data_IF_765724750734
#
_entry.id   IF_765724750734
#
_cell.length_a   1.000
_cell.length_b   1.000
_cell.length_c   1.000
_cell.angle_alpha   90.00
_cell.angle_beta   90.00
_cell.angle_gamma   90.00
#
_symmetry.space_group_name_H-M   'P 1'
#
loop_
_entity.id
_entity.type
_entity.pdbx_description
1 polymer ?
#
# COMPACT_ATOMS: atom_id res chain seq x y z
N UNK A 1 10.64 -23.87 -11.37
CA UNK A 1 10.48 -24.61 -11.86
C UNK A 1 9.07 -25.82 -11.40
N UNK A 2 9.46 -26.15 -10.69
CA UNK A 2 8.66 -26.52 -9.59
C UNK A 2 7.00 -26.39 -9.82
N UNK A 3 6.88 -25.17 -9.36
CA UNK A 3 5.61 -24.43 -9.97
C UNK A 3 4.83 -25.00 -10.90
N UNK A 4 5.47 -24.88 -11.70
CA UNK A 4 5.11 -24.98 -13.43
C UNK A 4 4.79 -27.01 -13.51
N UNK A 5 5.51 -27.62 -12.72
CA UNK A 5 5.04 -28.94 -12.92
C UNK A 5 3.79 -29.14 -11.72
N UNK A 6 3.46 -28.50 -10.89
CA UNK A 6 2.73 -28.93 -9.97
C UNK A 6 1.20 -28.11 -10.93
N UNK A 7 1.85 -27.11 -11.36
CA UNK A 7 0.09 -26.62 -12.36
C UNK A 7 0.03 -27.43 -13.68
N UNK A 8 1.10 -27.88 -13.93
CA UNK A 8 0.55 -29.35 -15.00
C UNK A 8 0.58 -30.68 -14.49
N UNK A 9 0.19 -30.97 -13.35
CA UNK A 9 -0.62 -31.92 -12.96
C UNK A 9 -1.86 -31.64 -12.44
N UNK A 10 -2.16 -30.40 -12.24
CA UNK A 10 -3.23 -30.00 -12.05
C UNK A 10 -4.07 -30.14 -12.93
N UNK A 11 -3.71 -29.48 -14.05
CA UNK A 11 -4.46 -29.65 -15.34
C UNK A 11 -4.69 -31.21 -16.07
N UNK A 12 -3.43 -32.00 -15.94
CA UNK A 12 -4.01 -33.49 -16.28
C UNK A 12 -5.11 -33.79 -15.56
N UNK A 13 -4.63 -33.87 -14.12
CA UNK A 13 -5.93 -34.29 -13.07
C UNK A 13 -7.66 -33.47 -13.27
N UNK A 14 -7.58 -32.29 -13.49
CA UNK A 14 -7.99 -31.41 -14.20
C UNK A 14 -9.22 -32.01 -15.43
N UNK A 15 -8.59 -32.42 -16.53
CA UNK A 15 -9.13 -32.93 -17.85
C UNK A 15 -9.27 -34.66 -18.07
N UNK A 16 -8.31 -35.33 -16.78
CA UNK A 16 -9.09 -36.77 -16.80
C UNK A 16 -10.16 -36.54 -15.86
N UNK A 17 -10.82 -35.73 -15.19
CA UNK A 17 -12.06 -36.18 -14.03
C UNK A 17 -13.22 -35.25 -15.49
N UNK A 18 -12.39 -34.22 -15.93
CA UNK A 18 -13.49 -34.01 -17.08
C UNK A 18 -13.69 -34.83 -18.12
N UNK A 19 -12.70 -35.80 -18.25
CA UNK A 19 -13.18 -36.85 -19.27
C UNK A 19 -13.59 -38.15 -18.65
N UNK A 20 -13.67 -38.52 -17.55
CA UNK A 20 -14.37 -39.33 -16.85
C UNK A 20 -15.75 -39.01 -16.59
N UNK A 21 -16.18 -37.69 -16.15
CA UNK A 21 -17.84 -37.06 -16.20
C UNK A 21 -17.99 -37.00 -17.23
N UNK A 22 -17.78 -37.32 -18.34
CA UNK A 22 -18.10 -36.73 -19.75
C UNK A 22 -18.38 -37.87 -20.18
N UNK A 23 -17.31 -39.11 -20.60
CA UNK A 23 -17.43 -40.57 -20.46
C UNK A 23 -18.55 -41.47 -20.10
N UNK A 24 -18.86 -40.75 -18.64
CA UNK A 24 -20.13 -41.67 -17.89
C UNK A 24 -21.62 -41.34 -18.30
N UNK A 25 -21.74 -40.11 -19.87
CA UNK A 25 -22.52 -40.13 -20.40
C UNK A 25 -22.80 -40.71 -21.70
N UNK A 26 -21.65 -41.23 -22.23
CA UNK A 26 -21.66 -41.46 -23.95
C UNK A 26 -21.28 -43.66 -24.19
N UNK A 27 -22.31 -44.23 -23.67
CA UNK A 27 -22.29 -45.44 -24.08
C UNK A 27 -23.56 -45.91 -24.61
N UNK A 28 -24.39 -45.78 -25.75
CA UNK A 28 -25.25 -46.35 -26.16
C UNK A 28 -25.05 -46.72 -28.25
N UNK A 29 -25.07 -47.98 -28.38
CA UNK A 29 -24.51 -47.97 -29.78
C UNK A 29 -25.37 -49.38 -30.49
N UNK A 30 -26.11 -48.64 -32.01
CA UNK A 30 -26.70 -49.75 -32.41
C UNK A 30 -26.71 -49.61 -34.12
N UNK A 31 -26.67 -50.77 -34.73
CA UNK A 31 -26.82 -51.03 -36.22
C UNK A 31 -27.39 -52.26 -36.00
N UNK A 32 -28.08 -53.12 -37.11
CA UNK A 32 -28.53 -52.57 -38.64
C UNK A 32 -30.14 -53.43 -38.82
N UNK A 33 -30.62 -53.32 -39.73
CA UNK A 33 -31.15 -52.18 -40.70
C UNK A 33 -32.09 -51.47 -40.42
N UNK A 34 -33.13 -50.51 -41.40
CA UNK A 34 -33.35 -50.57 -42.57
C UNK A 34 -34.66 -51.85 -42.74
N UNK A 35 -36.54 -51.26 -43.27
CA UNK A 35 -37.02 -49.79 -43.50
C UNK A 35 -38.12 -50.48 -43.00
N UNK A 36 -38.98 -49.43 -42.21
CA UNK A 36 -38.91 -48.04 -42.41
C UNK A 36 -39.91 -47.72 -40.74
N UNK A 37 -39.09 -46.88 -39.43
CA UNK A 37 -39.37 -47.09 -38.76
C UNK A 37 -39.25 -45.76 -37.94
N UNK A 38 -40.23 -45.53 -37.09
CA UNK A 38 -40.17 -44.16 -36.44
C UNK A 38 -40.67 -43.94 -35.03
N UNK A 39 -39.91 -44.10 -34.20
CA UNK A 39 -39.78 -43.59 -32.90
C UNK A 39 -41.61 -43.33 -32.06
N UNK A 40 -41.55 -44.34 -31.47
CA UNK A 40 -42.32 -44.09 -29.69
C UNK A 40 -43.08 -46.01 -29.40
N UNK A 41 -42.53 -46.80 -28.56
CA UNK A 41 -42.53 -47.48 -27.34
C UNK A 41 -40.93 -48.66 -27.33
N UNK A 42 -41.29 -47.79 -25.75
CA UNK A 42 -41.63 -49.01 -24.46
C UNK A 42 -41.30 -50.01 -24.62
N UNK A 43 -40.22 -51.04 -23.59
CA UNK A 43 -40.44 -52.42 -22.96
C UNK A 43 -40.42 -53.29 -24.29
N UNK A 44 -39.70 -54.64 -23.89
CA UNK A 44 -39.49 -55.28 -22.58
C UNK A 44 -38.29 -56.44 -22.99
N UNK A 45 -37.89 -57.20 -21.95
CA UNK A 45 -36.93 -58.17 -21.80
C UNK A 45 -36.73 -59.02 -22.36
N UNK A 46 -35.49 -59.67 -22.79
CA UNK A 46 -35.37 -61.06 -23.09
C UNK A 46 -33.87 -61.68 -23.13
N UNK A 47 -33.61 -62.46 -22.12
CA UNK A 47 -32.09 -63.09 -22.51
C UNK A 47 -31.01 -62.49 -22.28
N UNK A 48 -30.13 -62.80 -21.26
CA UNK A 48 -28.50 -62.85 -21.38
C UNK A 48 -27.94 -62.15 -20.37
N UNK A 49 -27.06 -63.12 -19.46
CA UNK A 49 -25.77 -62.81 -18.39
C UNK A 49 -25.61 -61.88 -18.06
N UNK A 50 -26.11 -61.59 -16.78
CA UNK A 50 -25.04 -61.29 -16.19
C UNK A 50 -24.47 -60.25 -15.57
N UNK A 51 -24.40 -58.43 -15.40
CA UNK A 51 -23.58 -58.47 -14.04
C UNK A 51 -23.86 -56.92 -13.68
N UNK A 52 -23.81 -56.92 -12.11
CA UNK A 52 -24.49 -55.94 -11.24
C UNK A 52 -24.07 -54.31 -11.96
N UNK A 53 -24.72 -53.44 -11.24
CA UNK A 53 -25.15 -51.92 -11.67
C UNK A 53 -23.80 -51.10 -10.64
N UNK A 54 -23.07 -51.03 -10.81
CA UNK A 54 -22.06 -50.13 -10.44
C UNK A 54 -21.57 -48.75 -11.15
N UNK A 55 -22.65 -48.08 -10.44
CA UNK A 55 -22.60 -46.25 -11.30
C UNK A 55 -22.76 -45.25 -10.29
N UNK A 56 -22.70 -45.66 -9.16
CA UNK A 56 -23.13 -44.38 -7.95
C UNK A 56 -22.04 -43.78 -6.88
N UNK A 57 -20.95 -44.83 -6.74
CA UNK A 57 -20.40 -44.41 -5.60
C UNK A 57 -19.11 -43.61 -6.60
N UNK A 58 -18.39 -43.80 -8.09
CA UNK A 58 -17.58 -43.20 -8.55
C UNK A 58 -17.31 -41.56 -8.21
N UNK A 59 -18.87 -41.17 -8.16
CA UNK A 59 -18.80 -39.62 -7.90
C UNK A 59 -18.23 -39.31 -6.51
N UNK A 60 -18.89 -40.18 -5.51
CA UNK A 60 -18.32 -39.65 -3.79
C UNK A 60 -16.97 -40.05 -4.24
N UNK A 61 -16.08 -40.91 -4.47
CA UNK A 61 -14.99 -41.29 -4.64
C UNK A 61 -13.99 -40.19 -5.17
N UNK A 62 -14.90 -39.68 -6.38
CA UNK A 62 -13.97 -38.68 -7.23
C UNK A 62 -13.61 -36.74 -6.73
N UNK A 63 -15.39 -36.84 -5.60
CA UNK A 63 -15.22 -35.71 -5.00
C UNK A 63 -14.09 -35.83 -3.35
N UNK A 64 -14.36 -37.30 -2.65
CA UNK A 64 -13.08 -37.29 -1.99
C UNK A 64 -11.65 -36.95 -2.36
N UNK A 65 -11.17 -37.75 -3.90
CA UNK A 65 -9.71 -37.05 -4.12
C UNK A 65 -9.42 -35.95 -4.29
N UNK A 66 -10.73 -35.01 -4.79
CA UNK A 66 -10.53 -33.71 -5.13
C UNK A 66 -10.33 -33.06 -3.87
N UNK A 67 -10.91 -33.19 -2.55
CA UNK A 67 -10.66 -32.34 -1.39
C UNK A 67 -9.27 -32.88 -0.64
N UNK A 68 -8.81 -33.82 -1.02
CA UNK A 68 -7.21 -34.74 -0.31
C UNK A 68 -6.05 -33.99 -1.42
N UNK A 69 -6.34 -33.90 -2.74
CA UNK A 69 -5.73 -33.26 -3.70
C UNK A 69 -5.27 -31.97 -2.98
N UNK A 70 -6.54 -30.99 -2.96
CA UNK A 70 -5.83 -29.62 -2.51
C UNK A 70 -5.44 -29.79 -1.45
N UNK A 71 -5.65 -30.67 -0.38
CA UNK A 71 -4.91 -30.73 1.07
C UNK A 71 -3.45 -31.16 0.55
N UNK A 72 -3.21 -31.40 0.10
CA UNK A 72 -1.58 -32.56 -0.68
C UNK A 72 -1.30 -31.16 -1.21
N UNK A 73 -1.36 -30.53 -1.81
CA UNK A 73 -0.85 -29.54 -2.67
C UNK A 73 -0.60 -27.95 -1.98
N UNK A 74 -1.35 -27.82 -0.95
CA UNK A 74 -1.33 -26.41 0.44
C UNK A 74 -0.35 -27.48 1.13
N UNK A 75 -0.32 -28.31 1.52
CA UNK A 75 0.88 -28.56 2.85
C UNK A 75 2.24 -29.02 1.89
N UNK A 76 1.91 -28.82 0.45
CA UNK A 76 3.53 -29.38 -0.54
C UNK A 76 3.86 -27.73 -0.89
N UNK A 77 3.03 -27.30 -1.03
CA UNK A 77 3.52 -25.51 -1.03
C UNK A 77 3.97 -24.79 0.13
N UNK A 78 3.11 -25.22 0.53
CA UNK A 78 3.77 -24.68 2.84
C UNK A 78 4.86 -25.37 2.98
N UNK A 79 5.57 -26.58 2.82
CA UNK A 79 6.14 -27.23 3.13
C UNK A 79 7.58 -26.98 1.93
N UNK A 80 7.44 -26.45 0.89
CA UNK A 80 8.58 -25.89 -0.01
C UNK A 80 8.44 -24.18 0.17
N UNK A 81 7.72 -23.68 0.48
CA UNK A 81 7.69 -21.61 0.83
C UNK A 81 7.47 -21.52 1.98
N UNK A 82 6.81 -22.03 2.94
CA UNK A 82 6.50 -21.53 4.06
C UNK A 82 8.12 -22.32 5.52
N UNK A 83 7.65 -21.28 6.66
CA UNK A 83 8.50 -21.66 7.18
C UNK A 83 7.67 -21.47 8.95
N UNK A 84 7.45 -23.01 9.36
CA UNK A 84 6.60 -22.94 10.32
C UNK A 84 7.41 -22.70 11.62
N UNK A 85 8.66 -22.09 12.23
CA UNK A 85 9.26 -21.95 13.11
C UNK A 85 9.17 -20.47 13.33
N UNK A 86 8.85 -19.54 12.93
CA UNK A 86 8.11 -18.20 11.81
C UNK A 86 7.37 -17.79 13.02
N UNK A 87 7.49 -17.44 14.30
CA UNK A 87 6.57 -16.90 15.60
C UNK A 87 5.80 -15.37 14.62
N UNK A 88 5.05 -15.70 14.71
CA UNK A 88 3.56 -14.38 14.22
C UNK A 88 3.96 -12.57 15.22
N UNK A 89 5.30 -12.85 15.40
CA UNK A 89 5.70 -11.30 16.08
C UNK A 89 5.45 -10.07 14.53
N UNK A 90 4.30 -9.30 14.49
CA UNK A 90 3.96 -8.24 13.53
C UNK A 90 2.86 -7.66 13.96
N UNK A 91 2.56 -7.42 15.10
CA UNK A 91 1.65 -6.33 15.71
C UNK A 91 1.67 -6.02 16.88
N UNK A 92 0.94 -6.65 17.89
CA UNK A 92 0.80 -7.65 19.05
C UNK A 92 1.75 -6.39 20.25
N UNK A 93 3.28 -7.11 20.01
CA UNK A 93 4.44 -6.66 20.76
C UNK A 93 4.50 -5.23 19.99
N UNK A 94 4.50 -4.72 18.61
CA UNK A 94 4.83 -3.72 18.65
C UNK A 94 3.98 -2.67 19.15
N UNK A 95 2.91 -2.67 20.01
CA UNK A 95 1.85 -2.22 20.29
C UNK A 95 2.18 -2.13 21.82
N UNK A 96 2.56 -3.18 22.57
CA UNK A 96 3.27 -3.78 23.85
C UNK A 96 4.32 -3.24 24.04
N UNK A 97 5.14 -3.01 23.41
CA UNK A 97 6.44 -2.33 23.52
C UNK A 97 6.40 -0.81 23.83
N UNK A 98 7.15 -0.36 24.84
CA UNK A 98 6.93 1.27 24.88
C UNK A 98 7.20 1.86 23.82
N UNK A 99 6.55 3.38 23.66
CA UNK A 99 6.92 4.08 22.61
C UNK A 99 8.31 4.36 22.34
N UNK A 100 8.60 4.91 23.47
CA UNK A 100 9.94 5.54 23.55
C UNK A 100 11.19 4.54 23.46
N UNK A 101 11.09 3.20 23.25
CA UNK A 101 12.13 2.25 22.71
C UNK A 101 11.88 1.51 21.46
N UNK A 102 11.00 2.06 21.05
CA UNK A 102 10.49 1.93 19.16
C UNK A 102 12.05 2.46 18.47
N UNK A 103 12.14 2.27 17.60
CA UNK A 103 13.31 2.17 16.14
C UNK A 103 11.57 3.21 15.46
N UNK A 104 13.06 4.08 14.73
CA UNK A 104 11.69 5.43 13.95
C UNK A 104 11.05 4.65 12.88
N UNK A 105 11.26 3.33 12.59
CA UNK A 105 10.33 2.74 12.06
C UNK A 105 9.09 1.68 12.35
N UNK A 106 9.55 1.27 13.46
CA UNK A 106 8.92 0.50 14.63
C UNK A 106 7.83 1.97 14.30
N UNK A 107 7.93 2.87 15.27
CA UNK A 107 7.07 4.28 15.25
C UNK A 107 6.37 4.42 14.29
N UNK A 108 6.89 4.59 13.28
CA UNK A 108 5.93 5.02 12.03
C UNK A 108 4.40 3.84 11.63
N UNK A 109 5.38 2.52 11.69
CA UNK A 109 4.67 1.84 11.22
C UNK A 109 3.41 1.37 12.19
N UNK A 110 3.60 1.55 13.82
CA UNK A 110 2.68 1.90 14.90
C UNK A 110 1.32 3.01 14.74
N UNK A 111 2.11 4.32 14.54
CA UNK A 111 1.38 5.00 13.61
C UNK A 111 0.30 5.02 12.53
N UNK A 112 1.11 4.37 11.66
CA UNK A 112 -0.15 3.79 10.41
C UNK A 112 -0.97 3.20 10.90
N UNK A 113 -1.03 2.01 11.80
CA UNK A 113 -2.09 1.41 11.88
C UNK A 113 -3.04 1.86 13.16
N UNK A 114 -2.71 2.80 13.69
CA UNK A 114 -3.14 3.27 14.61
C UNK A 114 -4.01 4.16 13.78
N UNK A 115 -3.47 5.25 12.87
CA UNK A 115 -4.27 6.31 12.18
C UNK A 115 -5.24 5.31 10.89
N UNK A 116 -5.23 4.03 10.43
CA UNK A 116 -6.07 3.23 9.98
C UNK A 116 -7.16 2.74 10.87
N UNK A 117 -6.60 2.68 11.91
CA UNK A 117 -7.97 2.34 12.94
C UNK A 117 -8.62 3.68 13.36
N UNK A 118 -8.21 4.71 13.01
CA UNK A 118 -9.40 5.93 13.58
C UNK A 118 -9.04 6.98 12.33
N UNK A 119 -8.96 6.95 11.25
CA UNK A 119 -8.62 7.68 10.39
C UNK A 119 -9.31 9.58 10.09
N UNK A 120 -9.95 9.81 11.55
CA UNK A 120 -10.21 10.65 11.86
C UNK A 120 -9.71 11.67 12.95
N UNK A 121 -8.84 10.79 13.78
CA UNK A 121 -8.18 11.27 14.85
C UNK A 121 -6.88 12.41 14.22
N UNK A 122 -7.21 13.43 14.14
CA UNK A 122 -6.37 14.32 13.32
C UNK A 122 -4.80 14.62 14.37
N UNK A 123 -4.73 14.30 15.45
CA UNK A 123 -3.60 14.09 16.25
C UNK A 123 -2.55 12.68 15.32
N UNK A 124 -3.11 11.98 15.73
CA UNK A 124 -2.63 10.48 14.93
C UNK A 124 -2.30 11.36 13.15
N UNK A 125 -2.40 12.01 12.60
CA UNK A 125 -2.60 12.79 11.05
C UNK A 125 -1.17 13.31 11.07
N UNK A 126 -1.33 14.25 12.23
CA UNK A 126 -0.05 15.00 12.51
C UNK A 126 1.49 14.56 12.62
N UNK A 127 1.05 13.49 13.83
CA UNK A 127 2.14 12.39 14.05
C UNK A 127 2.99 11.70 13.07
N UNK A 128 1.75 10.96 11.84
CA UNK A 128 1.89 10.06 10.95
C UNK A 128 2.95 10.85 10.06
N UNK A 129 2.27 11.87 9.68
CA UNK A 129 2.74 13.39 8.41
C UNK A 129 4.12 13.34 9.00
N UNK A 130 4.45 13.75 9.90
CA UNK A 130 6.00 14.33 10.31
C UNK A 130 6.67 13.01 10.33
N UNK A 131 6.26 11.77 11.06
CA UNK A 131 6.96 10.42 10.62
C UNK A 131 7.12 10.02 9.65
N UNK A 132 6.21 10.24 8.44
CA UNK A 132 6.60 9.92 6.83
C UNK A 132 7.77 11.11 6.29
N UNK A 133 7.40 12.73 6.52
CA UNK A 133 8.35 13.37 6.39
C UNK A 133 9.99 12.72 6.88
N UNK A 134 10.02 12.60 8.05
CA UNK A 134 11.50 12.32 9.03
C UNK A 134 11.90 10.86 8.32
N UNK A 135 11.29 9.71 7.50
CA UNK A 135 11.57 8.84 7.15
C UNK A 135 12.14 8.82 5.46
N UNK A 136 11.38 9.77 4.80
CA UNK A 136 11.76 10.44 3.76
C UNK A 136 10.70 10.13 2.71
N UNK A 137 9.50 9.65 3.06
CA UNK A 137 8.38 9.10 2.25
C UNK A 137 7.41 10.18 1.83
N UNK A 138 7.97 11.38 1.16
CA UNK A 138 7.34 13.04 0.99
C UNK A 138 5.89 12.45 0.29
N UNK A 139 5.75 11.54 -0.88
CA UNK A 139 4.33 11.48 -1.28
C UNK A 139 3.41 11.24 -0.13
N UNK A 140 3.70 10.13 0.54
CA UNK A 140 2.54 9.86 2.11
C UNK A 140 2.54 11.30 2.68
N UNK A 141 3.86 11.69 2.98
CA UNK A 141 3.84 12.53 3.81
C UNK A 141 2.63 14.12 3.37
N UNK A 142 2.77 14.17 2.45
CA UNK A 142 1.72 15.00 1.25
C UNK A 142 0.64 14.65 1.56
N UNK A 143 -0.05 13.33 1.33
CA UNK A 143 -0.97 12.99 1.48
C UNK A 143 -1.74 13.24 3.28
N UNK A 144 -1.08 12.55 4.12
CA UNK A 144 -1.23 12.97 5.20
C UNK A 144 -1.17 14.22 6.10
N UNK A 145 -0.62 15.48 5.26
CA UNK A 145 -0.42 16.43 5.44
C UNK A 145 -1.80 17.19 5.14
N UNK A 146 -2.30 16.74 4.04
CA UNK A 146 -3.52 17.27 3.85
C UNK A 146 -4.77 16.72 4.80
N UNK A 147 -4.81 15.45 5.00
CA UNK A 147 -5.48 14.88 5.74
C UNK A 147 -5.45 15.79 7.48
N UNK A 148 -4.27 16.10 7.73
CA UNK A 148 -3.81 16.40 9.22
C UNK A 148 -4.61 18.12 9.36
N UNK A 149 -4.42 18.95 7.87
CA UNK A 149 -4.83 19.95 7.37
C UNK A 149 -6.37 19.97 7.39
N UNK A 150 -7.11 19.45 7.48
CA UNK A 150 -8.72 18.52 6.74
C UNK A 150 -9.22 18.18 8.39
N UNK A 151 -8.54 18.02 9.09
CA UNK A 151 -8.63 17.43 10.38
C UNK A 151 -8.59 18.48 11.35
N UNK A 152 -7.41 18.81 11.81
CA UNK A 152 -7.27 20.02 12.71
C UNK A 152 -6.88 21.55 12.33
N UNK A 153 -6.96 22.10 11.00
CA UNK A 153 -7.39 23.59 10.60
C UNK A 153 -5.88 23.80 10.20
N UNK A 154 -5.82 24.88 9.54
CA UNK A 154 -4.23 25.18 8.75
C UNK A 154 -3.44 25.74 10.55
N UNK A 155 -2.22 25.45 10.68
CA UNK A 155 -1.45 26.06 11.51
C UNK A 155 0.12 26.13 10.37
N UNK A 156 1.49 26.92 11.14
CA UNK A 156 2.06 27.28 10.69
C UNK A 156 3.00 26.10 10.65
N UNK A 157 2.90 24.80 11.46
CA UNK A 157 3.72 23.95 11.35
C UNK A 157 2.95 23.38 10.61
N UNK A 158 2.00 22.57 10.24
CA UNK A 158 1.29 21.64 9.66
C UNK A 158 1.84 22.47 7.92
N UNK A 159 1.29 23.46 7.73
CA UNK A 159 1.90 24.44 6.61
C UNK A 159 3.18 24.95 6.36
N UNK A 160 4.48 24.39 6.63
CA UNK A 160 5.34 24.02 7.28
C UNK A 160 5.92 22.26 6.44
N UNK A 161 5.00 21.95 7.55
CA UNK A 161 5.34 20.48 7.34
C UNK A 161 4.79 20.20 6.00
N UNK A 162 3.74 20.12 5.36
CA UNK A 162 3.07 20.30 3.86
C UNK A 162 3.92 20.75 2.86
N UNK A 163 4.53 21.94 2.98
CA UNK A 163 5.67 22.82 2.23
C UNK A 163 6.85 21.96 1.84
N UNK A 164 7.08 21.42 2.94
CA UNK A 164 8.62 20.29 2.97
C UNK A 164 8.34 19.10 2.34
N UNK A 165 7.06 18.33 2.58
CA UNK A 165 6.69 16.84 2.10
C UNK A 165 6.54 17.43 0.42
N UNK A 166 6.07 18.44 0.23
CA UNK A 166 5.82 18.94 -1.79
C UNK A 166 7.43 19.10 -2.09
N UNK A 167 8.20 19.52 -1.31
CA UNK A 167 9.24 19.72 -1.42
C UNK A 167 10.50 18.50 -1.82
N UNK A 168 10.53 17.72 -0.84
CA UNK A 168 10.88 16.50 -0.64
C UNK A 168 10.70 15.54 -1.54
N UNK A 169 9.05 15.41 -2.19
CA UNK A 169 8.38 15.08 -3.31
C UNK A 169 8.88 15.46 -4.63
N UNK A 170 9.45 16.53 -4.78
CA UNK A 170 10.01 17.59 -6.05
C UNK A 170 11.14 17.21 -6.12
N UNK A 171 11.92 16.12 -5.42
CA UNK A 171 13.10 16.52 -5.30
C UNK A 171 14.46 17.13 -4.90
N UNK A 172 13.66 18.48 -3.94
CA UNK A 172 14.22 19.58 -3.48
C UNK A 172 13.67 20.98 -4.29
N UNK A 173 12.97 20.85 -5.35
CA UNK A 173 12.37 21.98 -5.76
C UNK A 173 11.17 22.20 -4.89
N UNK A 174 10.99 24.12 -4.69
CA UNK A 174 10.11 24.43 -4.42
C UNK A 174 9.17 25.31 -5.30
N UNK A 175 8.21 24.11 -5.57
CA UNK A 175 7.26 24.82 -6.28
C UNK A 175 6.12 25.59 -6.09
N UNK A 176 5.25 26.39 -6.78
CA UNK A 176 4.20 27.68 -5.99
C UNK A 176 3.42 26.86 -5.26
N UNK A 177 2.88 25.83 -5.12
CA UNK A 177 2.13 25.33 -3.81
C UNK A 177 3.11 25.61 -2.60
N UNK A 178 4.00 24.67 -2.33
CA UNK A 178 4.56 24.94 -1.25
C UNK A 178 5.30 26.07 -0.62
N UNK A 179 5.43 27.03 -2.06
CA UNK A 179 5.84 28.63 -1.98
C UNK A 179 4.57 29.17 -1.06
N UNK A 180 3.06 28.87 -1.83
CA UNK A 180 1.80 29.30 -0.74
C UNK A 180 1.99 28.90 0.69
N UNK A 181 1.98 27.40 0.75
CA UNK A 181 2.02 27.01 2.11
C UNK A 181 3.01 27.96 2.73
N UNK A 182 4.11 27.96 2.50
CA UNK A 182 5.13 28.72 3.48
C UNK A 182 4.68 30.08 3.65
N UNK A 183 4.12 30.95 2.82
CA UNK A 183 3.58 31.77 2.87
C UNK A 183 2.38 32.06 4.09
N UNK A 184 1.33 31.00 3.80
CA UNK A 184 -0.11 31.10 4.56
C UNK A 184 1.12 30.89 6.14
N UNK A 185 1.97 29.99 6.33
CA UNK A 185 2.80 29.96 7.92
C UNK A 185 3.67 31.13 8.04
N UNK A 186 4.07 32.01 7.26
CA UNK A 186 4.43 33.36 7.81
C UNK A 186 3.54 34.26 8.01
N UNK A 187 2.37 33.87 7.78
CA UNK A 187 1.04 34.63 7.82
C UNK A 187 0.13 34.29 9.16
N UNK A 188 0.20 33.02 9.49
CA UNK A 188 -0.16 32.70 10.54
C UNK A 188 0.83 33.12 11.97
N UNK A 189 2.18 32.93 11.40
CA UNK A 189 3.20 33.23 12.57
C UNK A 189 4.23 34.14 12.10
N UNK A 190 3.52 35.50 12.01
CA UNK A 190 4.45 36.88 11.77
C UNK A 190 5.94 36.58 12.57
N UNK A 191 5.95 36.34 14.10
CA UNK A 191 7.31 36.42 14.53
C UNK A 191 8.03 35.00 14.28
N UNK A 192 7.51 33.95 13.73
CA UNK A 192 7.98 32.50 13.43
C UNK A 192 9.69 33.03 12.29
N UNK A 193 11.03 32.91 12.09
CA UNK A 193 11.58 32.74 11.01
C UNK A 193 11.86 31.43 10.21
N UNK A 194 11.10 30.51 10.80
CA UNK A 194 11.88 29.16 10.09
C UNK A 194 10.84 29.08 8.32
N UNK A 195 9.66 29.51 8.11
CA UNK A 195 9.28 29.50 7.15
C UNK A 195 9.59 30.47 6.42
N UNK A 196 10.05 31.66 6.73
CA UNK A 196 10.64 32.88 6.29
C UNK A 196 12.21 32.42 5.39
N UNK A 197 12.93 31.41 6.44
CA UNK A 197 14.01 30.64 5.81
C UNK A 197 13.69 29.89 4.15
N UNK A 198 12.20 29.53 4.39
CA UNK A 198 11.71 28.48 3.10
C UNK A 198 11.34 29.29 1.92
N UNK A 199 11.03 30.36 2.65
CA UNK A 199 10.24 31.76 1.26
C UNK A 199 11.50 32.31 0.64
N UNK A 200 12.55 32.49 1.54
CA UNK A 200 13.94 32.66 1.18
C UNK A 200 14.67 31.98 0.10
N UNK A 201 14.67 30.72 0.16
CA UNK A 201 15.21 29.35 -0.75
C UNK A 201 14.46 29.48 -2.15
N UNK A 202 12.89 29.67 -1.58
CA UNK A 202 12.10 29.83 -3.10
C UNK A 202 12.46 31.25 -3.77
N UNK A 203 12.62 31.99 -3.25
CA UNK A 203 13.22 33.49 -3.98
C UNK A 203 14.34 33.35 -4.75
N UNK A 204 15.36 32.40 -3.58
CA UNK A 204 16.77 31.78 -4.38
C UNK A 204 16.35 30.92 -5.47
N UNK A 205 15.83 29.85 -5.57
CA UNK A 205 15.38 29.07 -6.36
C UNK A 205 14.92 29.79 -8.22
N UNK A 206 14.22 30.87 -7.75
CA UNK A 206 13.38 31.65 -9.15
C UNK A 206 14.07 32.37 -9.16
N UNK A 207 15.52 32.76 -9.09
CA UNK A 207 16.94 33.35 -9.13
C UNK A 207 16.71 34.70 -8.75
N UNK A 208 15.86 35.02 -7.69
CA UNK A 208 16.04 36.07 -6.72
C UNK A 208 16.79 36.70 -6.16
N UNK A 209 17.90 36.34 -5.54
CA UNK A 209 18.62 36.24 -4.03
C UNK A 209 18.65 37.39 -3.41
N UNK A 210 18.28 38.45 -4.15
CA UNK A 210 18.60 40.14 -3.90
C UNK A 210 17.50 40.27 -2.69
N UNK A 211 16.01 40.25 -3.71
CA UNK A 211 15.08 40.24 -2.91
C UNK A 211 14.78 38.92 -1.59
N UNK A 212 15.31 38.15 -1.58
CA UNK A 212 15.71 36.85 -0.78
C UNK A 212 16.16 37.58 0.87
N UNK A 213 17.35 38.38 0.42
CA UNK A 213 18.29 38.76 1.44
C UNK A 213 17.39 40.04 1.97
N UNK A 214 17.03 40.66 1.23
CA UNK A 214 15.97 42.15 1.27
C UNK A 214 14.67 41.91 2.38
N UNK A 215 14.31 40.55 1.96
CA UNK A 215 13.43 40.14 2.70
C UNK A 215 13.44 39.37 4.27
N UNK A 216 14.47 38.70 3.78
CA UNK A 216 15.25 38.35 5.49
C UNK A 216 15.73 40.02 6.44
N UNK A 217 16.26 40.59 5.84
CA UNK A 217 16.62 41.82 6.58
C UNK A 217 15.75 42.43 6.88
N UNK A 218 14.65 42.75 6.38
CA UNK A 218 13.05 43.84 6.33
C UNK A 218 12.44 42.76 7.90
N UNK A 219 12.51 41.33 8.35
CA UNK A 219 12.65 40.72 9.44
C UNK A 219 13.12 40.98 10.45
N UNK A 220 14.55 41.03 10.27
CA UNK A 220 15.50 41.19 11.26
C UNK A 220 15.21 42.58 11.83
N UNK A 221 14.88 44.02 11.02
CA UNK A 221 14.89 45.03 11.52
C UNK A 221 13.75 45.13 12.39
N UNK A 222 12.84 44.46 12.66
CA UNK A 222 11.62 44.22 13.03
C UNK A 222 10.93 43.52 14.35
N UNK A 223 12.90 42.81 14.44
CA UNK A 223 13.06 41.45 15.19
C UNK A 223 13.63 42.20 16.67
N UNK A 224 13.51 42.12 17.97
CA UNK A 224 14.45 42.52 18.74
C UNK A 224 16.00 41.65 18.92
N UNK A 225 16.95 42.51 19.14
CA UNK A 225 18.21 42.01 19.26
C UNK A 225 18.55 40.85 19.72
N UNK A 226 18.56 40.05 20.59
CA UNK A 226 18.10 38.93 21.49
C UNK A 226 17.20 37.90 20.90
N UNK A 227 16.54 38.59 19.59
CA UNK A 227 15.78 37.14 19.32
C UNK A 227 16.09 35.85 19.02
N UNK A 228 15.68 35.11 18.95
CA UNK A 228 16.93 33.55 19.37
C UNK A 228 17.36 32.85 18.00
N UNK A 229 16.08 33.17 17.05
CA UNK A 229 16.54 32.75 15.92
C UNK A 229 17.54 33.49 14.68
N UNK A 230 17.88 34.91 15.19
CA UNK A 230 18.62 35.56 14.89
C UNK A 230 20.00 35.59 14.04
N UNK A 231 20.92 34.45 14.67
CA UNK A 231 21.74 33.73 13.85
C UNK A 231 21.64 32.70 12.86
N UNK A 232 20.52 32.26 12.76
CA UNK A 232 20.07 31.55 11.64
C UNK A 232 19.35 32.46 10.44
N UNK A 233 18.83 33.76 10.53
CA UNK A 233 18.67 34.40 9.28
C UNK A 233 20.03 34.82 8.95
N UNK A 234 20.67 35.45 10.16
CA UNK A 234 21.79 36.41 9.41
C UNK A 234 22.75 34.84 8.95
N UNK A 235 23.14 34.21 9.03
CA UNK A 235 23.65 32.87 8.42
C UNK A 235 23.05 32.23 6.92
N UNK A 236 21.51 32.57 7.01
CA UNK A 236 20.73 32.01 5.37
C UNK A 236 21.23 33.60 4.12
N UNK A 237 21.14 34.64 5.06
CA UNK A 237 21.56 35.70 4.36
C UNK A 237 22.95 35.88 4.05
N UNK A 238 23.73 35.58 4.92
CA UNK A 238 25.30 35.15 4.28
C UNK A 238 25.57 34.30 2.87
N UNK A 239 24.72 33.12 3.32
CA UNK A 239 24.74 32.03 2.59
C UNK A 239 23.99 32.33 0.97
N UNK A 240 22.94 33.25 1.00
CA UNK A 240 22.01 34.09 -0.22
C UNK A 240 23.45 34.62 -0.84
N UNK A 241 23.78 35.52 -0.54
CA UNK A 241 25.12 36.36 -0.64
C UNK A 241 25.75 35.74 -1.28
N UNK A 242 27.01 34.99 -0.87
CA UNK A 242 28.17 33.46 -1.02
C UNK A 242 27.14 32.43 -2.76
N UNK A 243 25.96 33.06 -2.73
CA UNK A 243 25.31 32.03 -3.48
C UNK A 243 24.91 33.26 -4.84
N UNK A 244 25.29 34.41 -5.00
CA UNK A 244 24.95 35.30 -5.71
C UNK A 244 25.85 36.16 -6.88
N UNK A 245 27.07 35.62 -6.25
CA UNK A 245 28.76 36.04 -7.00
C UNK A 245 29.08 35.41 -7.88
#
# INVERSE_FOLDING_TARGET
MLLLIWVALFFIFLTISLFFSLHSKCDFKKNKSISDTNIYRICTCLVGSDKSCKRYENIRSIRALSIFFVLLITWSIYGLTGNPEVKSYFFSELMDKNPKMLSKREQLVRLQVLFLRAPHDGRLADALAVGYLEEGHFQDAVNIYLDALRLNGESAPRLVGYGLALVGYEEGVITQEAQNAFQKAVDLAPNDFYPRLLLAEALRQAGKSVQAIQFLENFLDKMPKDFPGRLRVEAKIIQLRDSSD
#
